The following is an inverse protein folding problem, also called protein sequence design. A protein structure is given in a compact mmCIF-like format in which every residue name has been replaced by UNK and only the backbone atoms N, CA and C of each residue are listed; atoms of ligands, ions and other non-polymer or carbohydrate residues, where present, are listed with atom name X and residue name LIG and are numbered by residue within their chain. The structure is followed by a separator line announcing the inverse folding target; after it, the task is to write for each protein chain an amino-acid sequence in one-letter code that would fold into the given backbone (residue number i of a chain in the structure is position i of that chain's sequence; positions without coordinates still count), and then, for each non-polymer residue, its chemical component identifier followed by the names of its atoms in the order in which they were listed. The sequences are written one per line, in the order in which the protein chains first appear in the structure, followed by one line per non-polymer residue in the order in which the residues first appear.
data_IF_241516440191
#
_entry.id   IF_241516440191
#
_cell.length_a   1.000
_cell.length_b   1.000
_cell.length_c   1.000
_cell.angle_alpha   90.00
_cell.angle_beta   90.00
_cell.angle_gamma   90.00
#
_symmetry.space_group_name_H-M   'P 1'
#
loop_
_entity.id
_entity.type
_entity.pdbx_description
1 polymer ?
#
# COMPACT_ATOMS: atom_id res chain seq x y z
N UNK A 1 -27.01 -16.60 -43.12
CA UNK A 1 -27.38 -17.07 -41.97
C UNK A 1 -25.69 -16.66 -40.92
N UNK A 2 -25.25 -15.01 -40.51
CA UNK A 2 -24.27 -14.94 -40.26
C UNK A 2 -24.26 -15.19 -38.73
N UNK A 3 -23.15 -16.15 -38.56
CA UNK A 3 -23.18 -16.14 -36.83
C UNK A 3 -21.73 -15.05 -36.57
N UNK A 4 -21.77 -14.17 -35.53
CA UNK A 4 -21.05 -13.27 -35.13
C UNK A 4 -20.52 -14.11 -34.29
N UNK A 5 -19.33 -14.03 -34.20
CA UNK A 5 -18.10 -14.96 -34.06
C UNK A 5 -17.78 -13.68 -32.45
N UNK A 6 -18.25 -14.37 -31.28
CA UNK A 6 -17.86 -14.01 -29.77
C UNK A 6 -16.63 -13.37 -29.52
N UNK A 7 -16.18 -12.11 -29.90
CA UNK A 7 -15.15 -11.62 -29.60
C UNK A 7 -15.06 -10.94 -27.99
N UNK A 8 -15.97 -11.33 -27.30
CA UNK A 8 -16.27 -10.73 -25.81
C UNK A 8 -15.03 -11.79 -24.64
N UNK A 9 -14.14 -11.52 -24.22
CA UNK A 9 -13.94 -12.13 -23.55
C UNK A 9 -14.14 -13.03 -22.70
N UNK A 10 -14.62 -14.08 -22.34
CA UNK A 10 -15.36 -15.01 -21.56
C UNK A 10 -14.86 -14.02 -19.57
N UNK A 11 -16.35 -13.69 -18.88
CA UNK A 11 -16.13 -13.79 -17.86
C UNK A 11 -15.35 -14.88 -16.43
N UNK A 12 -13.68 -14.93 -16.52
CA UNK A 12 -13.16 -15.58 -15.84
C UNK A 12 -13.95 -15.67 -14.22
N UNK A 13 -14.37 -16.98 -14.17
CA UNK A 13 -14.67 -17.50 -12.36
C UNK A 13 -13.42 -16.42 -11.49
N UNK A 14 -14.10 -16.22 -10.69
CA UNK A 14 -13.08 -15.76 -9.21
C UNK A 14 -12.62 -16.56 -8.96
N UNK A 15 -11.38 -16.33 -8.56
CA UNK A 15 -10.08 -17.23 -7.44
C UNK A 15 -10.39 -16.95 -6.43
N UNK A 16 -11.45 -16.29 -5.78
CA UNK A 16 -11.66 -16.34 -5.07
C UNK A 16 -12.06 -14.73 -4.41
N UNK A 17 -12.30 -14.53 -3.08
CA UNK A 17 -12.72 -13.39 -2.32
C UNK A 17 -11.19 -12.68 -1.34
N UNK A 18 -11.24 -11.03 -1.53
CA UNK A 18 -10.02 -10.41 -1.29
C UNK A 18 -10.68 -9.26 -0.36
N UNK A 19 -10.83 -9.49 0.76
CA UNK A 19 -10.89 -8.25 1.57
C UNK A 19 -9.93 -7.17 1.84
N UNK A 20 -10.14 -6.04 1.86
CA UNK A 20 -9.06 -5.02 1.61
C UNK A 20 -8.55 -4.93 2.98
N UNK A 21 -7.50 -4.88 4.08
CA UNK A 21 -7.47 -4.74 5.46
C UNK A 21 -6.53 -3.34 5.65
N UNK A 22 -5.74 -3.12 4.54
CA UNK A 22 -4.83 -1.62 5.08
C UNK A 22 -5.22 -0.35 5.12
N UNK A 23 -4.98 0.04 6.26
CA UNK A 23 -5.55 1.29 7.36
C UNK A 23 -5.76 2.40 6.09
N UNK A 24 -4.96 2.83 5.05
CA UNK A 24 -5.17 4.06 4.37
C UNK A 24 -5.96 3.99 2.86
N UNK A 25 -6.70 2.74 2.89
CA UNK A 25 -6.90 2.21 1.63
C UNK A 25 -8.64 2.64 1.43
N UNK A 26 -9.08 3.53 0.57
CA UNK A 26 -10.68 3.78 0.65
C UNK A 26 -11.52 2.74 1.14
N UNK A 27 -11.84 1.85 0.39
CA UNK A 27 -12.67 0.37 0.52
C UNK A 27 -12.28 -0.33 1.44
N UNK A 28 -11.05 -0.11 2.69
CA UNK A 28 -11.30 -0.69 3.77
C UNK A 28 -12.29 -1.32 4.26
N UNK A 29 -12.07 -2.79 4.75
CA UNK A 29 -13.10 -3.68 4.86
C UNK A 29 -14.45 -4.14 4.03
N UNK A 30 -14.17 -3.80 2.94
CA UNK A 30 -14.67 -4.49 1.71
C UNK A 30 -13.94 -5.47 1.34
N UNK A 31 -14.41 -6.38 0.47
CA UNK A 31 -14.48 -7.24 -0.27
C UNK A 31 -15.09 -7.44 -1.08
N UNK A 32 -14.02 -8.27 -2.42
CA UNK A 32 -14.53 -7.88 -3.81
C UNK A 32 -13.82 -9.40 -4.57
N UNK A 33 -14.19 -9.82 -5.33
CA UNK A 33 -13.91 -11.36 -6.20
C UNK A 33 -12.48 -11.08 -6.55
N UNK A 34 -11.67 -11.55 -6.59
CA UNK A 34 -10.59 -11.68 -7.32
C UNK A 34 -10.74 -12.67 -8.86
N UNK A 35 -10.45 -11.47 -9.43
CA UNK A 35 -10.33 -12.04 -10.99
C UNK A 35 -8.96 -12.59 -11.97
N UNK A 36 -8.01 -11.77 -11.18
CA UNK A 36 -6.85 -12.38 -10.92
C UNK A 36 -5.42 -11.79 -10.01
N UNK A 37 -4.14 -12.61 -10.77
CA UNK A 37 -2.62 -12.35 -9.85
C UNK A 37 -2.10 -12.00 -10.71
N UNK A 38 -1.35 -10.91 -10.56
CA UNK A 38 -0.12 -10.57 -11.64
C UNK A 38 0.79 -9.72 -10.36
N UNK A 39 2.05 -9.95 -11.15
CA UNK A 39 2.96 -8.85 -10.83
C UNK A 39 3.53 -7.95 -11.72
N UNK A 40 3.51 -6.74 -10.72
CA UNK A 40 3.84 -5.42 -11.44
C UNK A 40 4.83 -4.86 -10.42
N UNK A 41 6.18 -4.78 -11.19
CA UNK A 41 7.42 -4.31 -10.86
C UNK A 41 7.82 -4.92 -9.95
N UNK A 42 8.03 -6.07 -9.74
CA UNK A 42 7.92 -7.19 -8.64
C UNK A 42 7.08 -7.16 -7.48
N UNK A 43 5.95 -6.01 -7.59
CA UNK A 43 4.88 -6.29 -6.94
C UNK A 43 3.76 -7.64 -7.41
N UNK A 44 3.63 -8.25 -5.94
CA UNK A 44 2.27 -8.79 -6.27
C UNK A 44 1.00 -8.11 -6.33
N UNK A 45 0.11 -8.18 -7.17
CA UNK A 45 -1.15 -7.30 -6.95
C UNK A 45 -2.04 -8.30 -7.62
N UNK A 46 -3.14 -8.14 -6.99
CA UNK A 46 -4.74 -9.26 -7.24
C UNK A 46 -5.43 -7.71 -8.00
N UNK A 47 -6.48 -8.17 -8.87
CA UNK A 47 -7.18 -7.72 -10.02
C UNK A 47 -8.65 -8.50 -9.60
N UNK A 48 -9.33 -7.10 -8.94
CA UNK A 48 -10.46 -6.96 -8.21
C UNK A 48 -11.67 -6.68 -8.97
N UNK A 49 -12.92 -7.32 -9.09
CA UNK A 49 -13.94 -7.04 -9.52
C UNK A 49 -14.53 -5.72 -8.96
N UNK A 50 -15.16 -4.79 -9.04
CA UNK A 50 -15.75 -3.34 -8.79
C UNK A 50 -16.69 -3.17 -8.85
N UNK A 51 -17.79 -2.45 -7.73
CA UNK A 51 -19.09 -2.60 -7.56
C UNK A 51 -20.20 -2.10 -8.69
N UNK A 52 -19.57 -1.34 -9.35
CA UNK A 52 -20.37 -0.56 -10.16
C UNK A 52 -20.31 -0.79 -11.99
N UNK A 53 -19.60 -2.38 -11.93
CA UNK A 53 -19.04 -2.77 -13.32
C UNK A 53 -17.42 -1.95 -13.88
N UNK A 54 -16.73 -3.10 -13.64
CA UNK A 54 -15.00 -2.81 -13.62
C UNK A 54 -13.98 -3.37 -13.04
N UNK A 55 -12.96 -2.81 -13.30
CA UNK A 55 -11.72 -3.73 -12.48
C UNK A 55 -11.07 -2.81 -12.03
N UNK A 56 -10.32 -3.22 -10.65
CA UNK A 56 -9.13 -2.82 -10.26
C UNK A 56 -8.13 -3.22 -9.60
N UNK A 57 -6.97 -2.57 -9.29
CA UNK A 57 -5.98 -3.28 -8.81
C UNK A 57 -5.61 -3.29 -7.65
N UNK A 58 -4.97 -4.02 -6.34
CA UNK A 58 -4.58 -3.91 -5.16
C UNK A 58 -3.73 -4.38 -4.79
N UNK A 59 -2.14 -3.97 -4.44
CA UNK A 59 -1.74 -5.03 -4.24
C UNK A 59 -1.91 -6.05 -2.80
N UNK A 60 -1.19 -7.18 -3.46
CA UNK A 60 -1.91 -8.36 -2.50
C UNK A 60 -1.44 -7.96 -1.28
N UNK A 61 -0.71 -7.60 -0.33
CA UNK A 61 0.02 -7.39 0.92
C UNK A 61 -0.94 -6.39 1.75
N UNK A 62 -2.03 -5.67 0.77
CA UNK A 62 -3.30 -4.48 1.53
C UNK A 62 -4.35 -5.49 1.15
N UNK A 63 -4.20 -6.84 1.40
CA UNK A 63 -5.82 -7.68 1.38
C UNK A 63 -5.28 -8.77 2.68
N UNK A 64 -6.55 -9.67 3.06
CA UNK A 64 -6.57 -10.76 3.30
C UNK A 64 -5.56 -11.69 2.97
N UNK A 65 -4.82 -11.81 1.19
CA UNK A 65 -4.03 -12.80 1.13
C UNK A 65 -2.89 -12.29 1.58
N UNK A 66 -2.32 -11.70 1.87
CA UNK A 66 -1.23 -11.18 2.69
C UNK A 66 -0.47 -12.16 3.16
N UNK A 67 0.80 -12.63 2.57
CA UNK A 67 1.58 -13.43 4.11
C UNK A 67 1.19 -13.28 4.88
N UNK A 68 1.48 -14.12 6.13
CA UNK A 68 1.57 -13.51 7.71
C UNK A 68 2.50 -12.80 8.13
N UNK A 69 2.40 -11.32 8.36
CA UNK A 69 3.28 -10.71 8.32
C UNK A 69 4.36 -11.03 9.67
N UNK A 70 5.77 -10.97 10.31
CA UNK A 70 5.65 -10.50 12.08
C UNK A 70 5.70 -9.11 12.10
N UNK A 71 5.06 -8.08 11.86
CA UNK A 71 4.61 -7.25 11.96
C UNK A 71 2.99 -7.34 12.21
N UNK A 72 2.28 -8.06 11.72
CA UNK A 72 0.56 -8.26 12.37
C UNK A 72 0.60 -8.89 14.08
N UNK A 73 1.71 -9.25 14.60
CA UNK A 73 1.80 -8.99 15.86
C UNK A 73 2.07 -8.10 16.71
N UNK A 74 2.85 -7.31 16.21
CA UNK A 74 3.57 -6.34 16.84
C UNK A 74 2.70 -5.19 17.12
N UNK A 75 3.03 -4.44 18.18
CA UNK A 75 2.57 -3.08 18.23
C UNK A 75 2.75 -1.93 17.42
N UNK A 76 1.77 -1.54 16.72
CA UNK A 76 2.86 0.02 16.03
C UNK A 76 3.96 0.46 16.57
N UNK A 77 5.40 0.45 15.90
CA UNK A 77 6.88 0.66 15.98
C UNK A 77 6.99 2.15 16.79
N UNK A 78 6.16 3.05 16.22
CA UNK A 78 6.57 4.35 16.52
C UNK A 78 5.55 5.42 17.57
N UNK A 79 6.59 5.04 18.58
CA UNK A 79 5.98 5.61 19.82
C UNK A 79 5.82 7.14 19.61
N UNK A 80 4.74 8.06 19.63
CA UNK A 80 4.13 9.21 19.24
C UNK A 80 5.83 10.48 20.32
N UNK A 81 6.18 10.01 21.66
CA UNK A 81 7.27 10.60 22.15
C UNK A 81 8.46 10.31 21.55
N UNK A 82 9.16 9.43 21.09
CA UNK A 82 10.00 9.09 20.54
C UNK A 82 9.97 9.91 18.58
N UNK A 83 8.72 10.26 18.59
CA UNK A 83 8.49 10.88 17.15
C UNK A 83 8.81 12.43 18.05
N UNK A 84 8.27 12.90 18.68
CA UNK A 84 8.61 14.44 19.03
C UNK A 84 10.34 14.29 19.37
N UNK A 85 11.30 13.87 20.30
CA UNK A 85 12.15 13.37 20.44
C UNK A 85 13.17 13.69 19.59
N UNK A 86 12.80 12.71 18.61
CA UNK A 86 13.40 12.80 16.94
C UNK A 86 13.46 14.61 16.24
N UNK A 87 12.04 15.00 16.55
CA UNK A 87 12.08 16.39 16.08
C UNK A 87 13.08 17.28 16.48
N UNK A 88 12.69 17.38 17.93
CA UNK A 88 13.42 18.21 18.67
C UNK A 88 15.17 17.96 18.49
N UNK A 89 15.67 16.71 18.19
CA UNK A 89 17.42 16.12 17.94
C UNK A 89 17.57 17.22 16.83
N UNK A 90 16.67 17.06 15.58
CA UNK A 90 16.69 17.50 14.31
C UNK A 90 17.01 18.57 14.41
N UNK A 91 15.94 19.49 15.19
CA UNK A 91 16.30 20.74 15.36
C UNK A 91 17.28 21.20 16.25
N UNK A 92 17.87 20.81 17.09
CA UNK A 92 19.04 20.98 17.80
C UNK A 92 20.22 21.01 16.56
N UNK A 93 20.55 19.56 16.05
CA UNK A 93 21.50 19.68 15.23
C UNK A 93 21.85 20.54 14.11
N UNK A 94 20.46 21.42 13.42
CA UNK A 94 20.18 21.88 12.80
C UNK A 94 20.37 23.31 12.88
N UNK A 95 20.34 23.62 14.29
CA UNK A 95 20.57 25.22 14.83
C UNK A 95 22.54 25.08 15.13
N UNK A 96 23.06 23.74 15.86
CA UNK A 96 24.35 23.61 15.68
C UNK A 96 25.23 23.55 14.65
N UNK A 97 24.56 22.98 13.59
CA UNK A 97 24.97 23.22 12.49
C UNK A 97 25.17 24.78 11.51
N UNK A 98 24.23 25.15 11.79
CA UNK A 98 24.38 26.79 11.71
C UNK A 98 25.35 27.71 12.07
N UNK A 99 25.66 27.88 13.81
CA UNK A 99 26.35 28.09 14.58
C UNK A 99 28.17 27.84 13.92
N UNK A 100 28.09 26.32 13.50
CA UNK A 100 29.52 26.03 12.81
C UNK A 100 30.09 26.55 11.89
N UNK A 101 28.87 26.77 10.77
CA UNK A 101 28.83 27.21 9.54
C UNK A 101 29.34 28.68 9.68
N UNK A 102 28.69 29.86 10.34
CA UNK A 102 29.02 31.05 10.95
C UNK A 102 30.25 31.06 11.54
N UNK A 103 30.92 30.38 12.47
CA UNK A 103 32.10 30.73 13.47
C UNK A 103 33.05 30.31 11.93
N UNK A 104 33.06 29.58 10.94
CA UNK A 104 33.70 29.03 10.18
C UNK A 104 34.12 30.26 8.97
N UNK A 105 33.16 31.42 8.79
CA UNK A 105 33.25 32.28 7.80
C UNK A 105 34.15 33.29 8.65
N UNK A 106 33.79 33.49 9.94
CA UNK A 106 34.73 34.71 10.79
C UNK A 106 35.91 34.74 11.05
N UNK A 107 36.17 33.77 10.28
CA UNK A 107 38.64 33.44 10.52
C UNK A 107 39.02 33.68 8.85
#
# INVERSE_FOLDING_TARGET
MGQSARTAHERSEPLGWAEIQHPFHPLRGQSFPVLKKRRVSGVDTLILQGLQHGTFCVVREWTNWADPSPHDVLPPRLNIGSLLDLVDLLEHLSRTHQEYQQRGIDK
#
